data_IF_916385540815
#
_entry.id   IF_916385540815
#
_cell.length_a   1.000
_cell.length_b   1.000
_cell.length_c   1.000
_cell.angle_alpha   90.00
_cell.angle_beta   90.00
_cell.angle_gamma   90.00
#
_symmetry.space_group_name_H-M   'P 1'
#
loop_
_entity.id
_entity.type
_entity.pdbx_description
1 polymer ?
#
# COMPACT_ATOMS: atom_id res chain seq x y z
N UNK A 1 15.13 -7.21 12.11
CA UNK A 1 13.96 -6.96 11.60
C UNK A 1 13.24 -6.12 9.91
N UNK A 2 12.83 -6.25 8.72
CA UNK A 2 12.85 -5.79 7.62
C UNK A 2 11.83 -4.42 7.71
N UNK A 3 10.86 -4.82 8.87
CA UNK A 3 9.64 -3.41 9.01
C UNK A 3 10.41 -3.28 10.52
N UNK A 4 10.53 -2.01 10.53
CA UNK A 4 10.87 -1.26 12.17
C UNK A 4 10.37 -0.31 12.48
N UNK A 5 9.57 -0.31 13.87
CA UNK A 5 9.24 0.18 14.08
C UNK A 5 9.81 1.12 15.21
N UNK A 6 10.36 2.26 15.68
CA UNK A 6 10.59 3.11 17.04
C UNK A 6 10.77 2.25 18.40
N UNK A 7 9.30 2.01 18.94
CA UNK A 7 9.20 0.98 20.21
C UNK A 7 8.31 -0.08 19.58
N UNK A 8 7.91 -1.53 20.64
CA UNK A 8 7.16 -2.67 20.17
C UNK A 8 5.72 -1.72 20.65
N UNK A 9 4.72 -2.29 19.77
CA UNK A 9 3.38 -1.55 19.84
C UNK A 9 2.68 -3.41 19.83
N UNK A 10 1.75 -2.93 21.15
CA UNK A 10 0.80 -3.76 21.66
C UNK A 10 -0.44 -3.96 20.99
N UNK A 11 -0.72 -5.11 20.70
CA UNK A 11 -2.07 -5.06 19.78
C UNK A 11 -3.53 -5.67 20.97
N UNK A 12 -4.41 -4.61 20.64
CA UNK A 12 -5.66 -4.77 21.46
C UNK A 12 -6.35 -5.76 21.23
N UNK A 13 -6.74 -6.58 22.09
CA UNK A 13 -8.12 -7.35 21.20
C UNK A 13 -9.42 -6.10 21.08
N UNK A 14 -10.45 -7.00 20.45
CA UNK A 14 -11.44 -6.43 19.04
C UNK A 14 -12.18 -5.59 20.62
N UNK A 15 -12.95 -6.23 21.42
CA UNK A 15 -13.07 -5.60 22.82
C UNK A 15 -12.42 -4.55 23.42
N UNK A 16 -11.48 -4.45 24.04
CA UNK A 16 -10.77 -3.76 24.20
C UNK A 16 -10.54 -2.13 23.19
N UNK A 17 -10.31 -2.89 21.93
CA UNK A 17 -10.37 -1.07 20.67
C UNK A 17 -11.54 -0.65 20.55
N UNK A 18 -12.94 -1.36 20.46
CA UNK A 18 -14.38 -1.01 20.65
C UNK A 18 -14.86 0.36 21.51
N UNK A 19 -14.14 -0.31 22.86
CA UNK A 19 -14.17 0.66 24.27
C UNK A 19 -13.90 1.81 23.75
N UNK A 20 -12.38 1.62 24.02
CA UNK A 20 -11.13 3.08 23.12
C UNK A 20 -12.21 3.65 22.04
N UNK A 21 -12.59 3.19 20.96
CA UNK A 21 -12.52 4.07 20.13
C UNK A 21 -14.16 4.77 20.14
N UNK A 22 -15.13 4.28 21.15
CA UNK A 22 -15.89 5.47 21.97
C UNK A 22 -15.27 6.05 22.42
N UNK A 23 -14.50 6.10 22.94
CA UNK A 23 -13.95 7.21 23.97
C UNK A 23 -13.33 8.37 23.09
N UNK A 24 -12.57 7.75 22.15
CA UNK A 24 -11.93 8.70 21.17
C UNK A 24 -12.92 9.41 20.33
N UNK A 25 -14.06 8.59 19.21
CA UNK A 25 -14.70 9.05 18.75
C UNK A 25 -15.78 10.31 19.42
N UNK A 26 -15.98 10.07 20.38
CA UNK A 26 -16.88 11.44 21.28
C UNK A 26 -15.78 12.32 21.38
N UNK A 27 -14.38 12.63 21.04
CA UNK A 27 -13.94 13.23 21.38
C UNK A 27 -13.41 13.87 19.78
N UNK A 28 -13.39 13.53 19.10
CA UNK A 28 -13.77 13.27 17.27
C UNK A 28 -14.92 14.33 16.85
N UNK A 29 -15.98 14.13 17.31
CA UNK A 29 -17.24 14.46 17.51
C UNK A 29 -17.22 15.81 18.17
N UNK A 30 -16.67 16.20 19.39
CA UNK A 30 -16.57 17.57 19.85
C UNK A 30 -15.49 18.40 19.25
N UNK A 31 -14.41 17.36 18.68
CA UNK A 31 -13.38 18.50 17.88
C UNK A 31 -14.34 19.44 16.47
N UNK A 32 -15.01 18.49 16.13
CA UNK A 32 -15.36 18.78 14.63
C UNK A 32 -16.45 20.02 15.21
N UNK A 33 -17.73 19.47 15.92
CA UNK A 33 -18.53 20.63 16.60
C UNK A 33 -17.86 22.07 16.82
N UNK A 34 -16.41 21.81 17.77
CA UNK A 34 -15.44 23.43 17.84
C UNK A 34 -15.26 24.08 16.35
N UNK A 35 -14.48 22.83 15.48
CA UNK A 35 -13.98 23.44 14.35
C UNK A 35 -14.51 23.56 13.37
N UNK A 36 -15.32 22.98 13.19
CA UNK A 36 -16.38 22.88 12.02
C UNK A 36 -15.76 21.71 10.89
N UNK A 37 -15.32 22.18 9.30
CA UNK A 37 -15.27 20.73 8.60
C UNK A 37 -14.02 21.67 7.65
N UNK A 38 -13.78 22.15 7.76
CA UNK A 38 -12.98 22.91 6.51
C UNK A 38 -11.35 23.10 6.94
N UNK A 39 -10.58 23.23 7.85
CA UNK A 39 -9.31 23.03 8.10
C UNK A 39 -8.91 21.62 7.38
N UNK A 40 -7.20 22.08 7.48
CA UNK A 40 -6.50 20.95 6.81
C UNK A 40 -6.22 19.63 8.15
N UNK A 41 -5.56 18.88 7.76
CA UNK A 41 -5.38 17.17 8.56
C UNK A 41 -5.07 18.01 9.79
N UNK A 42 -3.78 18.04 9.34
CA UNK A 42 -2.82 18.21 10.44
C UNK A 42 -3.58 19.06 12.09
N UNK A 43 -4.71 20.28 11.69
CA UNK A 43 -5.34 20.92 12.63
C UNK A 43 -5.90 20.26 13.50
N UNK A 44 -6.75 19.45 12.70
CA UNK A 44 -7.77 18.20 13.16
C UNK A 44 -6.82 16.85 13.92
N UNK A 45 -5.74 17.16 13.89
CA UNK A 45 -4.71 15.85 14.39
C UNK A 45 -4.01 16.68 15.28
N UNK A 46 -3.81 17.86 15.22
CA UNK A 46 -2.93 18.58 16.83
C UNK A 46 -4.58 18.85 17.77
N UNK A 47 -5.63 19.21 17.39
CA UNK A 47 -6.46 19.09 18.18
C UNK A 47 -6.81 17.62 19.36
N UNK A 48 -7.57 17.05 18.57
CA UNK A 48 -8.07 15.28 18.77
C UNK A 48 -6.56 14.97 19.70
N UNK A 49 -5.32 15.06 19.30
CA UNK A 49 -4.12 14.90 20.34
C UNK A 49 -4.46 15.46 21.87
N UNK A 50 -4.88 16.71 21.90
CA UNK A 50 -4.67 17.46 23.19
C UNK A 50 -6.06 16.76 23.77
N UNK A 51 -6.95 16.74 23.12
CA UNK A 51 -8.50 16.10 24.14
C UNK A 51 -7.67 14.09 24.33
N UNK A 52 -6.98 13.97 23.61
CA UNK A 52 -7.01 12.53 23.94
C UNK A 52 -6.23 12.45 25.39
N UNK A 53 -4.73 13.31 25.47
CA UNK A 53 -3.78 13.28 26.25
C UNK A 53 -4.39 13.75 27.68
N UNK A 54 -6.24 15.03 27.13
CA UNK A 54 -6.64 15.35 28.51
C UNK A 54 -7.43 14.06 29.29
N UNK A 55 -7.68 13.29 28.74
CA UNK A 55 -8.41 12.14 29.04
C UNK A 55 -7.32 10.93 29.79
N UNK A 56 -6.31 11.03 30.12
CA UNK A 56 -4.99 10.71 30.17
C UNK A 56 -4.98 9.49 29.51
N UNK A 57 -4.90 9.57 27.91
CA UNK A 57 -4.66 8.35 27.54
C UNK A 57 -3.53 9.07 26.86
N UNK A 58 -3.12 7.41 26.55
CA UNK A 58 -1.34 7.71 26.03
C UNK A 58 -1.67 7.97 24.44
N UNK A 59 -0.85 9.41 23.75
CA UNK A 59 -1.23 9.06 22.02
C UNK A 59 -0.30 9.69 21.37
N UNK A 60 0.49 9.44 20.49
CA UNK A 60 1.32 9.38 19.62
C UNK A 60 0.82 9.71 18.36
N UNK A 61 1.44 11.12 17.39
CA UNK A 61 1.36 11.29 16.29
C UNK A 61 2.49 11.49 15.27
N UNK A 62 2.54 11.20 13.98
CA UNK A 62 2.98 11.51 12.89
C UNK A 62 3.87 10.01 13.40
N UNK A 63 3.45 9.01 14.00
CA UNK A 63 4.49 7.71 14.42
C UNK A 63 5.19 7.28 13.07
N UNK A 64 6.85 7.15 12.65
CA UNK A 64 7.18 6.64 11.44
C UNK A 64 7.64 5.25 11.95
N UNK A 65 6.87 4.37 10.50
CA UNK A 65 6.62 2.69 10.42
C UNK A 65 8.06 2.77 9.06
N UNK A 66 9.13 2.09 9.48
CA UNK A 66 10.30 2.07 8.13
C UNK A 66 9.94 0.40 7.56
N UNK A 67 9.79 0.19 6.07
CA UNK A 67 9.85 -0.97 5.22
C UNK A 67 11.42 -0.81 5.01
N UNK A 68 11.87 -1.60 5.07
CA UNK A 68 13.44 -1.68 4.75
C UNK A 68 13.88 -3.07 3.49
N UNK A 69 14.53 -3.08 3.17
CA UNK A 69 14.88 -3.71 2.01
C UNK A 69 16.15 -3.75 1.26
N UNK A 70 17.27 -4.52 1.60
CA UNK A 70 18.55 -4.48 1.17
C UNK A 70 19.08 -2.37 1.81
N UNK A 71 18.92 -1.54 0.51
CA UNK A 71 19.74 -0.65 0.52
C UNK A 71 18.02 0.61 0.37
N UNK A 72 17.01 0.18 -0.28
CA UNK A 72 15.74 0.69 0.00
C UNK A 72 15.69 1.38 1.66
N UNK A 73 14.40 1.77 1.30
CA UNK A 73 13.64 2.29 2.81
C UNK A 73 12.81 3.21 2.68
N UNK A 74 11.48 2.92 3.04
CA UNK A 74 10.26 3.83 2.34
C UNK A 74 9.74 3.64 3.91
N UNK A 75 9.47 5.40 4.57
CA UNK A 75 9.35 5.41 5.77
C UNK A 75 7.53 5.65 5.62
N UNK A 76 6.54 5.25 6.30
CA UNK A 76 5.30 5.45 6.11
C UNK A 76 4.96 6.29 7.94
N UNK A 77 3.73 6.81 8.06
CA UNK A 77 3.65 7.81 9.21
C UNK A 77 2.06 7.34 9.66
N UNK A 78 1.88 6.52 10.50
CA UNK A 78 0.60 7.15 11.10
C UNK A 78 0.24 8.21 11.64
N UNK A 79 -0.79 8.60 11.29
CA UNK A 79 -1.42 10.17 12.17
C UNK A 79 -1.54 10.22 13.50
N UNK A 80 -2.50 9.11 13.86
CA UNK A 80 -2.02 9.16 15.42
C UNK A 80 -2.48 7.45 15.78
N UNK A 81 -1.23 7.15 17.13
CA UNK A 81 -1.28 6.05 17.69
C UNK A 81 -1.98 5.78 19.09
N UNK A 82 -3.05 5.88 19.15
CA UNK A 82 -3.63 5.87 20.94
C UNK A 82 -3.60 4.34 21.44
N UNK A 83 -3.18 4.74 22.73
CA UNK A 83 -2.97 3.12 23.28
C UNK A 83 -2.96 1.87 22.48
N UNK A 84 -1.82 2.33 21.68
CA UNK A 84 -1.17 1.19 20.96
C UNK A 84 -1.95 0.79 19.40
N UNK A 85 -3.42 1.85 19.00
CA UNK A 85 -4.41 1.77 18.13
C UNK A 85 -3.76 2.79 17.21
N UNK A 86 -4.24 2.25 15.77
CA UNK A 86 -4.34 3.39 14.63
C UNK A 86 -5.24 3.86 14.32
N UNK A 87 -5.05 5.47 14.23
CA UNK A 87 -6.17 5.95 14.07
C UNK A 87 -5.67 7.00 12.54
N UNK A 88 -6.72 6.98 11.66
CA UNK A 88 -6.17 7.32 10.31
C UNK A 88 -7.21 8.44 10.16
N UNK A 89 -6.23 10.16 10.39
CA UNK A 89 -7.24 10.96 9.92
C UNK A 89 -7.40 11.46 8.54
N UNK A 90 -8.60 11.97 8.47
CA UNK A 90 -8.96 12.35 6.78
C UNK A 90 -9.39 13.72 6.89
N UNK A 91 -9.11 14.66 5.63
CA UNK A 91 -9.82 15.93 5.29
C UNK A 91 -10.96 15.70 3.97
N UNK A 92 -11.12 14.39 3.79
CA UNK A 92 -11.73 14.17 1.88
C UNK A 92 -12.69 14.25 1.48
N UNK A 93 -13.36 14.04 0.88
CA UNK A 93 -14.96 14.24 0.06
C UNK A 93 -15.67 13.08 0.97
N UNK A 94 -14.85 12.05 1.14
CA UNK A 94 -15.64 10.40 1.45
C UNK A 94 -14.56 9.44 1.56
N UNK A 95 -14.55 8.60 2.69
CA UNK A 95 -13.94 7.43 2.27
C UNK A 95 -13.88 6.71 1.45
N UNK A 96 -12.51 5.98 0.53
CA UNK A 96 -12.48 6.06 -0.77
C UNK A 96 -11.22 4.47 0.03
N UNK A 97 -11.65 3.51 -0.88
CA UNK A 97 -10.41 2.12 -0.95
C UNK A 97 -8.77 2.40 -0.71
N UNK A 98 -8.27 3.76 -1.48
CA UNK A 98 -6.89 4.27 -1.13
C UNK A 98 -6.72 4.01 0.44
N UNK A 99 -7.86 5.00 1.16
CA UNK A 99 -7.63 5.24 2.57
C UNK A 99 -7.88 3.87 3.51
N UNK A 100 -8.82 2.91 3.02
CA UNK A 100 -8.32 1.61 3.27
C UNK A 100 -7.07 0.67 3.43
N UNK A 101 -6.75 1.06 2.05
CA UNK A 101 -5.37 0.19 1.74
C UNK A 101 -4.57 0.85 2.56
N UNK A 102 -4.47 2.06 3.03
CA UNK A 102 -3.46 2.87 3.91
C UNK A 102 -3.29 2.17 5.20
N UNK A 103 -4.78 2.71 5.45
CA UNK A 103 -4.86 1.82 7.02
C UNK A 103 -4.05 0.75 7.07
N UNK A 104 -4.73 -0.58 6.46
CA UNK A 104 -4.34 -1.32 6.42
C UNK A 104 -2.74 -1.59 6.23
N UNK A 105 -2.06 -1.19 5.60
CA UNK A 105 -0.62 -0.98 5.35
C UNK A 105 0.10 -0.74 6.91
N UNK A 106 -0.82 -0.01 7.94
CA UNK A 106 -0.21 0.55 9.01
C UNK A 106 -0.68 -0.67 10.18
N UNK A 107 -1.89 -1.40 9.86
CA UNK A 107 -1.90 -2.81 10.64
C UNK A 107 -1.12 -3.73 11.00
N UNK A 108 -0.69 -4.10 9.61
CA UNK A 108 -0.29 -4.82 8.76
C UNK A 108 1.37 -5.12 8.83
N UNK A 109 1.63 -3.54 9.45
CA UNK A 109 3.32 -2.77 9.41
C UNK A 109 3.63 -2.84 11.10
N UNK A 110 2.35 -3.21 11.66
CA UNK A 110 2.22 -2.54 13.02
C UNK A 110 2.32 -4.27 14.14
N UNK A 111 1.56 -4.90 13.42
CA UNK A 111 1.04 -6.01 13.40
C UNK A 111 -0.19 -6.36 14.60
N UNK A 112 -0.99 -5.08 14.47
CA UNK A 112 -1.96 -5.15 14.94
C UNK A 112 -2.84 -5.09 14.08
N UNK A 113 -4.66 -5.74 14.61
CA UNK A 113 -5.78 -5.55 13.81
C UNK A 113 -6.60 -4.86 13.65
N UNK A 114 -6.78 -3.58 14.60
CA UNK A 114 -7.67 -2.46 14.64
C UNK A 114 -7.33 -1.76 14.23
N UNK A 115 -7.97 -0.90 13.59
CA UNK A 115 -7.85 0.97 13.56
C UNK A 115 -9.49 2.01 13.00
N UNK A 116 -9.04 2.89 13.07
CA UNK A 116 -10.17 3.76 12.69
C UNK A 116 -9.34 4.57 11.48
N UNK A 117 -10.25 5.28 10.42
CA UNK A 117 -10.23 5.99 9.25
C UNK A 117 -11.05 7.31 10.18
N UNK A 118 -10.95 8.27 10.52
CA UNK A 118 -11.83 9.36 10.39
C UNK A 118 -11.77 10.54 9.24
N UNK A 119 -12.53 10.98 9.11
CA UNK A 119 -12.77 12.00 7.70
C UNK A 119 -13.35 13.15 8.33
N UNK A 120 -12.92 14.17 8.49
CA UNK A 120 -13.52 15.79 9.26
C UNK A 120 -14.28 16.58 8.24
N UNK A 121 -14.02 16.54 7.13
CA UNK A 121 -14.48 17.27 5.99
C UNK A 121 -15.84 17.05 5.59
N UNK A 122 -16.75 15.91 5.97
CA UNK A 122 -17.92 15.85 5.55
C UNK A 122 -18.94 17.06 6.86
N UNK A 123 -20.27 16.76 6.28
CA UNK A 123 -21.29 17.60 7.37
C UNK A 123 -20.88 17.50 8.20
N UNK A 124 -20.85 16.59 8.82
CA UNK A 124 -20.23 15.66 10.19
C UNK A 124 -19.46 14.73 10.00
N UNK A 125 -18.55 14.48 10.98
CA UNK A 125 -17.59 12.99 10.94
C UNK A 125 -17.75 12.06 10.35
N UNK A 126 -17.31 11.52 9.19
CA UNK A 126 -16.99 10.40 8.56
C UNK A 126 -16.45 9.75 9.33
N UNK A 127 -16.64 8.11 9.66
CA UNK A 127 -15.62 7.47 9.84
C UNK A 127 -15.33 5.56 9.89
N UNK A 128 -14.92 4.81 9.51
CA UNK A 128 -14.60 3.75 9.09
C UNK A 128 -13.96 2.75 10.14
N UNK A 129 -14.43 2.20 10.62
CA UNK A 129 -13.54 0.89 11.00
C UNK A 129 -12.77 -0.29 10.46
N UNK A 130 -11.77 -0.20 10.11
CA UNK A 130 -11.10 -1.18 9.58
C UNK A 130 -9.97 -2.85 10.23
N UNK A 131 -10.38 -3.51 10.08
CA UNK A 131 -9.74 -4.86 10.83
C UNK A 131 -8.92 -5.43 9.96
N UNK A 132 -8.12 -6.36 10.15
CA UNK A 132 -7.72 -7.53 9.95
C UNK A 132 -7.45 -8.64 10.65
N UNK A 133 -7.63 -9.90 10.43
CA UNK A 133 -7.13 -11.19 10.94
C UNK A 133 -5.93 -11.76 11.14
N UNK A 134 -5.10 -10.94 9.77
CA UNK A 134 -3.59 -11.11 9.39
C UNK A 134 -2.90 -11.01 10.52
N UNK A 135 -2.10 -11.49 11.14
CA UNK A 135 -0.70 -11.28 11.73
C UNK A 135 0.90 -11.27 11.02
N UNK A 136 2.02 -11.04 11.21
CA UNK A 136 3.12 -11.17 10.29
C UNK A 136 3.24 -12.56 9.53
N UNK A 137 3.06 -13.20 10.62
CA UNK A 137 3.46 -15.09 10.58
C UNK A 137 1.97 -15.50 8.91
N UNK A 138 1.37 -15.28 9.45
CA UNK A 138 -0.07 -15.50 8.16
C UNK A 138 0.39 -14.76 7.42
N UNK A 139 0.67 -13.43 6.51
CA UNK A 139 0.97 -12.77 5.57
C UNK A 139 2.38 -13.16 5.13
N UNK A 140 3.04 -14.42 5.78
CA UNK A 140 3.92 -14.83 4.72
C UNK A 140 3.82 -16.07 4.25
N UNK A 141 2.23 -16.65 4.86
CA UNK A 141 1.99 -18.02 4.40
C UNK A 141 1.26 -17.44 2.78
N UNK A 142 1.78 -17.70 1.64
CA UNK A 142 1.28 -17.32 0.71
C UNK A 142 2.03 -18.31 -0.20
N UNK A 143 1.10 -18.43 -1.45
CA UNK A 143 1.60 -19.62 -2.73
C UNK A 143 1.82 -18.72 -3.78
N UNK A 144 2.97 -19.14 -4.79
CA UNK A 144 3.65 -18.60 -5.51
C UNK A 144 2.89 -19.39 -7.22
N UNK A 145 2.84 -19.16 -7.64
CA UNK A 145 1.54 -19.58 -9.24
C UNK A 145 2.98 -18.70 -10.23
N UNK A 146 3.86 -19.33 -10.92
CA UNK A 146 4.45 -19.18 -11.65
C UNK A 146 5.05 -20.46 -12.99
N UNK A 147 3.98 -21.38 -13.15
CA UNK A 147 3.76 -22.36 -14.30
C UNK A 147 3.97 -21.25 -15.67
N UNK A 148 3.31 -20.19 -16.15
CA UNK A 148 3.00 -19.16 -16.68
C UNK A 148 4.67 -18.07 -17.14
N UNK A 149 4.90 -18.51 -16.27
CA UNK A 149 6.60 -17.46 -15.84
C UNK A 149 7.79 -18.11 -17.14
N UNK A 150 8.44 -17.22 -18.18
CA UNK A 150 9.32 -17.41 -18.53
C UNK A 150 10.42 -16.16 -18.55
N UNK A 151 11.26 -16.12 -18.21
CA UNK A 151 12.57 -15.07 -18.55
C UNK A 151 13.05 -15.20 -19.35
N UNK A 152 13.28 -14.17 -20.16
CA UNK A 152 14.09 -14.39 -21.52
C UNK A 152 15.30 -13.29 -21.30
N UNK A 153 15.23 -12.69 -20.22
CA UNK A 153 16.65 -12.36 -20.03
C UNK A 153 17.16 -12.23 -18.21
N UNK A 154 18.29 -12.20 -17.96
CA UNK A 154 18.58 -11.80 -16.53
C UNK A 154 17.52 -10.93 -15.63
N UNK A 155 17.69 -9.85 -16.20
CA UNK A 155 16.42 -8.40 -15.69
C UNK A 155 15.57 -9.15 -14.77
N UNK A 156 14.78 -9.93 -15.97
CA UNK A 156 13.49 -10.71 -15.42
C UNK A 156 13.68 -11.81 -14.80
N UNK A 157 14.96 -12.37 -14.74
CA UNK A 157 15.38 -13.67 -13.19
C UNK A 157 15.30 -12.73 -12.38
N UNK A 158 16.11 -11.50 -11.98
CA UNK A 158 16.00 -11.18 -11.26
C UNK A 158 14.83 -9.82 -10.63
N UNK A 159 14.04 -9.50 -11.27
CA UNK A 159 12.81 -8.93 -11.42
C UNK A 159 11.87 -10.01 -10.07
N UNK A 160 12.04 -11.49 -10.81
CA UNK A 160 11.20 -12.25 -10.33
C UNK A 160 11.70 -12.74 -8.62
N UNK A 161 13.09 -13.01 -9.00
CA UNK A 161 13.26 -13.54 -7.58
C UNK A 161 13.71 -11.69 -6.47
N UNK A 162 13.44 -10.81 -6.92
CA UNK A 162 13.67 -9.12 -5.93
C UNK A 162 11.99 -9.34 -5.36
N UNK A 163 11.10 -9.54 -6.02
CA UNK A 163 9.62 -9.83 -5.79
C UNK A 163 9.66 -10.76 -4.49
N UNK A 164 10.29 -11.97 -4.75
CA UNK A 164 10.26 -12.78 -3.81
C UNK A 164 10.42 -12.57 -2.66
N UNK A 165 11.85 -12.11 -2.62
CA UNK A 165 12.83 -11.31 -1.39
C UNK A 165 11.99 -10.35 -0.63
N UNK A 166 11.59 -9.35 -1.26
CA UNK A 166 10.54 -8.19 -0.82
C UNK A 166 9.38 -9.27 -0.30
N UNK A 167 8.31 -10.34 -1.02
CA UNK A 167 7.48 -11.16 0.04
C UNK A 167 8.29 -11.90 1.12
N UNK A 168 9.47 -12.21 1.17
CA UNK A 168 9.86 -13.20 2.64
C UNK A 168 10.30 -11.61 3.41
N UNK A 169 10.66 -10.73 3.03
CA UNK A 169 10.71 -9.49 4.24
C UNK A 169 9.67 -8.84 4.73
N UNK A 170 8.28 -8.16 3.74
CA UNK A 170 7.42 -7.62 3.92
C UNK A 170 6.19 -8.51 4.07
N UNK A 171 6.30 -9.27 4.19
CA UNK A 171 4.55 -10.43 3.70
C UNK A 171 3.88 -10.09 2.62
N UNK A 172 3.22 -10.89 2.39
CA UNK A 172 2.05 -10.07 1.76
C UNK A 172 0.97 -9.25 1.97
N UNK A 173 -0.05 -8.86 0.59
CA UNK A 173 -0.89 -8.34 1.60
C UNK A 173 -0.72 -6.34 1.20
N UNK A 174 0.49 -6.17 1.56
CA UNK A 174 0.66 -4.36 1.65
C UNK A 174 0.17 -3.77 0.00
N UNK A 175 -0.30 -2.48 0.34
CA UNK A 175 -0.09 -1.79 -0.90
C UNK A 175 0.48 -2.35 -2.19
N UNK A 176 0.61 -2.87 -3.36
CA UNK A 176 1.23 -3.45 -4.57
C UNK A 176 2.14 -2.50 -4.95
N UNK A 177 1.95 -0.57 -4.54
CA UNK A 177 3.05 0.72 -5.05
C UNK A 177 3.96 0.05 -3.90
N UNK A 178 3.71 -0.20 -3.02
CA UNK A 178 5.16 0.05 -1.75
C UNK A 178 6.25 -1.32 -2.60
N UNK A 179 6.14 -2.32 -2.93
CA UNK A 179 6.68 -3.56 -3.38
C UNK A 179 7.22 -2.65 -5.64
N UNK A 180 6.50 -2.07 -6.42
CA UNK A 180 6.79 -1.58 -6.80
C UNK A 180 7.64 -0.24 -6.95
N UNK A 181 7.23 0.18 -5.86
CA UNK A 181 8.56 1.59 -5.39
C UNK A 181 9.98 0.82 -5.37
N UNK A 182 10.37 -0.41 -4.37
CA UNK A 182 10.91 -0.77 -3.83
C UNK A 182 12.17 -1.36 -5.06
N UNK A 183 10.95 -2.03 -6.19
CA UNK A 183 11.86 -3.00 -7.35
C UNK A 183 11.74 -1.89 -7.93
N UNK A 184 11.20 -0.56 -8.49
CA UNK A 184 12.34 0.27 -9.55
C UNK A 184 13.63 0.72 -8.99
N UNK A 185 13.57 0.89 -7.10
CA UNK A 185 14.94 1.59 -6.94
C UNK A 185 16.09 0.78 -6.98
N UNK A 186 15.35 -0.28 -6.72
CA UNK A 186 16.62 -1.37 -6.88
C UNK A 186 17.06 -2.23 -8.23
N UNK A 187 16.07 -2.12 -9.26
CA UNK A 187 16.43 -2.50 -10.50
C UNK A 187 17.05 -1.60 -11.08
N UNK A 188 17.04 -0.34 -10.77
CA UNK A 188 17.64 0.46 -11.85
C UNK A 188 19.19 0.71 -11.15
N UNK A 189 19.41 1.14 -12.39
CA UNK A 189 21.17 0.91 -12.48
C UNK A 189 21.45 2.39 -12.97
N UNK A 190 22.29 2.68 -13.97
CA UNK A 190 22.74 3.68 -14.88
C UNK A 190 21.36 4.51 -15.33
N UNK A 191 20.53 3.69 -16.29
CA UNK A 191 19.40 3.94 -16.71
C UNK A 191 18.09 3.95 -15.97
N UNK A 192 17.23 4.88 -15.81
CA UNK A 192 16.17 4.52 -15.48
C UNK A 192 15.11 3.71 -15.62
N UNK A 193 14.41 2.87 -14.66
CA UNK A 193 13.64 2.05 -15.02
C UNK A 193 12.06 2.59 -15.25
N UNK A 194 11.64 3.69 -15.03
CA UNK A 194 10.40 4.21 -15.17
C UNK A 194 10.97 5.20 -16.25
N UNK A 195 10.34 4.97 -17.65
CA UNK A 195 10.67 5.66 -18.66
C UNK A 195 9.18 5.65 -19.23
N UNK A 196 9.04 7.19 -20.06
CA UNK A 196 8.31 7.44 -21.01
C UNK A 196 8.26 6.92 -22.34
N UNK A 197 7.38 6.13 -22.82
CA UNK A 197 7.44 4.96 -23.60
C UNK A 197 6.26 5.35 -24.75
N UNK A 198 6.87 5.91 -26.15
CA UNK A 198 5.87 5.71 -27.14
C UNK A 198 4.99 4.75 -27.44
N UNK A 199 3.29 4.97 -27.27
CA UNK A 199 2.28 4.28 -27.37
C UNK A 199 1.97 4.18 -29.06
N UNK A 200 1.49 3.03 -29.66
CA UNK A 200 1.52 3.38 -30.82
C UNK A 200 -0.04 2.88 -31.48
N UNK A 201 -1.05 2.50 -32.52
CA UNK A 201 -1.56 1.84 -33.08
C UNK A 201 -0.93 1.60 -34.56
N UNK A 202 -0.45 0.31 -34.88
CA UNK A 202 0.01 0.31 -35.60
C UNK A 202 1.05 0.99 -35.84
N UNK A 203 1.39 1.89 -37.14
CA UNK A 203 2.75 2.60 -37.06
C UNK A 203 1.62 4.40 -36.61
N UNK A 204 0.91 4.52 -36.45
CA UNK A 204 0.31 5.60 -35.74
C UNK A 204 0.74 6.15 -34.11
N UNK A 205 1.49 6.88 -33.95
CA UNK A 205 1.47 7.64 -32.49
C UNK A 205 0.48 8.09 -31.97
N UNK A 206 0.24 7.55 -30.79
CA UNK A 206 -1.01 7.71 -30.09
C UNK A 206 -0.44 8.70 -29.14
N UNK A 207 0.69 8.98 -28.47
CA UNK A 207 1.34 9.36 -27.04
C UNK A 207 2.39 8.66 -26.56
N UNK A 208 2.69 9.01 -25.42
CA UNK A 208 3.65 8.34 -24.34
C UNK A 208 3.03 8.03 -23.09
N UNK A 209 3.45 6.98 -22.62
CA UNK A 209 2.83 6.35 -21.55
C UNK A 209 4.10 6.42 -20.21
N UNK A 210 4.17 6.31 -18.95
CA UNK A 210 5.14 5.77 -18.20
C UNK A 210 5.03 4.60 -18.09
N UNK A 211 5.78 3.83 -18.32
CA UNK A 211 5.98 1.95 -17.78
C UNK A 211 7.37 1.69 -17.23
N UNK A 212 7.53 0.60 -16.30
CA UNK A 212 8.45 -0.21 -15.95
C UNK A 212 9.25 -0.69 -16.88
N UNK A 213 9.95 -0.46 -17.67
CA UNK A 213 11.34 -0.59 -18.82
C UNK A 213 12.62 -1.89 -18.16
N UNK A 214 12.02 -2.90 -17.77
CA UNK A 214 13.92 -3.58 -17.90
C UNK A 214 14.78 -3.25 -18.68
N UNK A 215 14.57 -3.90 -20.11
CA UNK A 215 15.35 -3.64 -21.48
C UNK A 215 14.82 -3.05 -22.54
N UNK A 216 15.13 -2.74 -23.32
CA UNK A 216 14.71 -2.71 -24.66
C UNK A 216 14.17 -3.25 -25.39
N UNK A 217 13.23 -4.34 -24.69
CA UNK A 217 12.25 -5.25 -25.27
C UNK A 217 11.01 -5.98 -24.41
N UNK A 218 11.62 -5.24 -23.04
CA UNK A 218 10.87 -5.81 -22.23
C UNK A 218 10.19 -4.54 -20.78
N UNK A 219 9.35 -4.80 -20.20
CA UNK A 219 8.96 -4.15 -19.37
C UNK A 219 7.63 -5.06 -18.19
N UNK A 220 7.51 -4.59 -17.09
CA UNK A 220 6.98 -5.26 -15.90
C UNK A 220 5.55 -4.43 -15.24
N UNK A 221 4.90 -4.84 -14.92
CA UNK A 221 3.47 -4.35 -14.55
C UNK A 221 3.56 -5.17 -13.04
N UNK A 222 3.54 -4.13 -11.76
CA UNK A 222 2.32 -5.07 -10.17
C UNK A 222 1.23 -4.77 -10.36
N UNK A 223 0.29 -5.29 -10.18
CA UNK A 223 -1.12 -5.60 -9.66
C UNK A 223 -1.77 -6.13 -8.45
N UNK A 224 -2.79 -5.71 -8.29
CA UNK A 224 -3.55 -6.73 -7.42
C UNK A 224 -4.94 -7.09 -7.98
N UNK A 225 -5.23 -7.51 -8.61
CA UNK A 225 -6.17 -7.93 -9.54
C UNK A 225 -6.70 -9.29 -8.65
N UNK A 226 -8.31 -8.74 -7.89
CA UNK A 226 -8.53 -10.24 -7.33
C UNK A 226 -9.69 -10.85 -8.15
N UNK A 227 -10.61 -10.52 -8.16
CA UNK A 227 -11.39 -10.56 -9.51
C UNK A 227 -11.11 -10.39 -10.76
N UNK A 228 -11.62 -11.07 -11.77
CA UNK A 228 -11.79 -11.15 -13.40
C UNK A 228 -10.05 -10.90 -13.80
N UNK A 229 -9.58 -11.70 -13.20
CA UNK A 229 -8.31 -11.70 -13.31
C UNK A 229 -7.49 -11.96 -15.06
N UNK A 230 -8.78 -12.89 -15.59
CA UNK A 230 -8.30 -13.18 -17.28
C UNK A 230 -8.83 -12.15 -17.99
N UNK A 231 -9.46 -11.42 -17.50
CA UNK A 231 -9.88 -9.84 -18.05
C UNK A 231 -8.69 -8.87 -17.73
N UNK A 232 -8.12 -8.89 -16.78
CA UNK A 232 -7.04 -7.97 -16.58
C UNK A 232 -6.00 -7.90 -17.58
N UNK A 233 -5.60 -9.99 -17.28
CA UNK A 233 -4.30 -10.27 -18.54
C UNK A 233 -4.93 -9.38 -19.80
N UNK A 234 -6.29 -9.77 -19.91
CA UNK A 234 -6.46 -9.60 -21.50
C UNK A 234 -6.15 -7.62 -21.80
N UNK A 235 -5.99 -6.92 -20.96
CA UNK A 235 -5.90 -5.54 -21.01
C UNK A 235 -4.55 -5.24 -20.68
N UNK A 236 -3.84 -6.39 -20.20
CA UNK A 236 -2.32 -5.79 -20.28
C UNK A 236 -2.19 -6.71 -21.63
N UNK A 237 -2.10 -7.37 -22.23
CA UNK A 237 -2.31 -7.75 -23.61
C UNK A 237 -2.25 -6.66 -24.50
N UNK A 238 -3.40 -6.28 -24.38
CA UNK A 238 -3.76 -4.87 -25.36
C UNK A 238 -2.42 -4.18 -25.09
N UNK A 239 -2.48 -3.71 -24.01
CA UNK A 239 -1.42 -2.01 -23.64
C UNK A 239 0.15 -3.24 -24.29
N UNK A 240 0.23 -3.90 -24.40
CA UNK A 240 1.72 -4.40 -24.73
C UNK A 240 1.46 -4.33 -25.98
N UNK A 241 0.51 -4.70 -26.87
CA UNK A 241 0.48 -4.66 -28.42
C UNK A 241 0.69 -3.03 -28.69
N UNK A 242 0.18 -2.71 -28.04
CA UNK A 242 0.73 -0.90 -28.36
C UNK A 242 1.52 -0.70 -28.11
N UNK A 243 2.79 -0.93 -27.44
CA UNK A 243 4.05 -1.02 -26.96
C UNK A 243 4.91 -1.21 -27.87
N UNK A 244 6.36 -0.80 -27.91
CA UNK A 244 7.18 -1.01 -28.80
C UNK A 244 8.33 -2.99 -28.35
N UNK A 245 7.81 -3.06 -27.14
CA UNK A 245 8.07 -4.43 -25.91
C UNK A 245 7.86 -5.90 -26.65
N UNK A 246 8.68 -6.53 -26.76
CA UNK A 246 8.07 -8.29 -26.90
C UNK A 246 7.70 -8.82 -25.87
N UNK A 247 7.81 -8.19 -24.63
CA UNK A 247 7.32 -9.19 -23.46
C UNK A 247 7.03 -8.19 -22.46
N UNK A 248 5.74 -8.82 -21.51
CA UNK A 248 5.71 -8.29 -20.45
C UNK A 248 5.64 -9.08 -19.59
N UNK A 249 6.34 -8.72 -18.58
CA UNK A 249 6.31 -9.42 -16.90
C UNK A 249 5.03 -9.07 -15.88
N UNK A 250 3.90 -9.69 -15.84
CA UNK A 250 3.04 -9.36 -15.06
C UNK A 250 2.96 -10.34 -13.51
N UNK A 251 3.40 -9.49 -12.94
CA UNK A 251 3.22 -9.79 -11.14
C UNK A 251 1.98 -9.09 -10.15
N UNK A 252 0.99 -10.18 -10.08
CA UNK A 252 -0.13 -10.31 -9.45
C UNK A 252 0.13 -10.29 -8.12
N UNK A 253 -0.30 -9.53 -7.41
CA UNK A 253 -0.47 -9.84 -5.72
C UNK A 253 -1.92 -9.94 -5.40
N UNK A 254 -2.64 -10.83 -5.44
CA UNK A 254 -3.75 -11.46 -5.43
C UNK A 254 -3.68 -11.77 -3.49
N UNK A 255 -3.70 -11.18 -3.05
CA UNK A 255 -3.61 -11.74 -1.31
C UNK A 255 -2.42 -12.77 -0.94
N UNK A 256 -2.77 -13.86 -0.84
CA UNK A 256 -1.97 -15.19 -0.57
C UNK A 256 -1.77 -16.05 -1.85
N UNK A 257 -2.08 -15.57 -3.00
CA UNK A 257 -1.94 -16.39 -4.51
C UNK A 257 -1.18 -15.18 -5.15
N UNK A 258 0.20 -15.05 -5.21
CA UNK A 258 1.21 -13.82 -5.97
C UNK A 258 1.29 -14.96 -7.15
N UNK A 259 0.61 -14.54 -8.29
CA UNK A 259 0.90 -14.75 -9.89
C UNK A 259 2.17 -14.14 -10.83
N UNK A 260 2.92 -14.63 -11.14
CA UNK A 260 4.21 -14.55 -11.90
C UNK A 260 3.59 -15.32 -13.34
N UNK A 261 3.25 -14.01 -14.45
CA UNK A 261 3.17 -14.64 -15.85
C UNK A 261 3.86 -13.62 -16.88
N UNK A 262 4.25 -14.14 -17.57
CA UNK A 262 5.10 -13.79 -19.25
C UNK A 262 4.17 -13.72 -20.34
N UNK A 263 3.47 -12.20 -20.78
CA UNK A 263 2.81 -12.36 -21.45
C UNK A 263 4.10 -11.84 -22.88
N UNK A 264 3.76 -12.24 -24.25
CA UNK A 264 4.56 -11.98 -25.26
C UNK A 264 3.37 -11.79 -26.48
N UNK A 265 3.84 -10.84 -27.45
CA UNK A 265 3.60 -10.28 -28.73
C UNK A 265 3.78 -11.90 -29.73
#
# INVERSE_FOLDING_TARGET
MPIRLLHPIKALSEQAFHQLDYDVMALAFEVHNQLGRFYDERIYQAELKQKVLSKGLEVESELEIRLIHKNYTKPLFIDLLIEHSVYELKTIRSIQEPQRIQTLDYLFSTNTQHGKIINFRPASVEHEFVSTTLDHDNRKQFTIQCEQWTAFSTEAETLKNLMLNLLDDWGAFLDTHLYEEAMVHILEKEDPIVRMVDIRNNNQPLGAQKLNVLSNSEFFVVTAARNNVSQHKNHLKKMMHHSPFKYLYWINLNHSKIQFTTLGN
#
